data_IF_670877839181
#
_entry.id   IF_670877839181
#
_cell.length_a   1.000
_cell.length_b   1.000
_cell.length_c   1.000
_cell.angle_alpha   90.00
_cell.angle_beta   90.00
_cell.angle_gamma   90.00
#
_symmetry.space_group_name_H-M   'P 1'
#
loop_
_entity.id
_entity.type
_entity.pdbx_description
1 polymer ?
#
# COMPACT_ATOMS: atom_id res chain seq x y z
N UNK A 1 1.47 -15.04 -12.19
CA UNK A 1 1.57 -13.46 -10.99
C UNK A 1 0.28 -14.15 -10.41
N UNK A 2 0.53 -13.75 -9.22
CA UNK A 2 -1.09 -13.68 -8.17
C UNK A 2 -1.21 -11.75 -8.39
N UNK A 3 -2.33 -11.69 -8.59
CA UNK A 3 -3.18 -10.44 -8.76
C UNK A 3 -2.89 -9.32 -7.63
N UNK A 4 -2.80 -9.87 -6.51
CA UNK A 4 -2.79 -9.28 -5.27
C UNK A 4 -1.61 -8.63 -5.51
N UNK A 5 -0.15 -9.76 -5.64
CA UNK A 5 1.13 -9.44 -5.56
C UNK A 5 1.24 -7.98 -7.02
N UNK A 6 0.63 -7.93 -8.16
CA UNK A 6 0.69 -7.34 -8.71
C UNK A 6 0.18 -5.80 -8.57
N UNK A 7 -0.79 -5.83 -8.05
CA UNK A 7 -1.36 -4.73 -7.24
C UNK A 7 -0.49 -3.97 -6.26
N UNK A 8 0.22 -4.66 -5.39
CA UNK A 8 0.67 -4.64 -3.97
C UNK A 8 2.16 -3.69 -4.72
N UNK A 9 2.74 -4.11 -5.29
CA UNK A 9 3.72 -3.98 -6.65
C UNK A 9 3.37 -2.88 -7.06
N UNK A 10 2.48 -2.27 -7.36
CA UNK A 10 1.88 -1.08 -8.31
C UNK A 10 1.98 -0.32 -7.24
N UNK A 11 1.09 -0.24 -6.18
CA UNK A 11 1.19 0.32 -5.42
C UNK A 11 2.10 1.22 -4.65
N UNK A 12 3.31 0.06 -4.26
CA UNK A 12 4.86 0.55 -3.44
C UNK A 12 5.18 1.40 -4.23
N UNK A 13 5.36 1.31 -5.97
CA UNK A 13 6.29 1.95 -7.56
C UNK A 13 5.73 3.02 -7.48
N UNK A 14 3.89 2.92 -6.93
CA UNK A 14 3.35 4.75 -7.37
C UNK A 14 3.47 5.43 -6.01
N UNK A 15 4.04 5.04 -4.03
CA UNK A 15 4.03 5.57 -3.61
C UNK A 15 5.93 6.10 -3.42
N UNK A 16 6.45 4.76 -4.13
CA UNK A 16 7.81 5.44 -3.87
C UNK A 16 8.29 6.90 -5.23
N UNK A 17 7.32 6.86 -6.38
CA UNK A 17 7.48 8.14 -7.29
C UNK A 17 7.29 9.18 -6.78
N UNK A 18 5.87 9.13 -5.77
CA UNK A 18 5.19 10.49 -5.20
C UNK A 18 6.25 11.18 -4.61
N UNK A 19 6.68 10.07 -3.34
CA UNK A 19 7.79 10.67 -2.30
C UNK A 19 9.31 11.09 -3.17
N UNK A 20 9.52 10.68 -4.11
CA UNK A 20 10.44 11.45 -4.92
C UNK A 20 9.95 12.38 -5.74
N UNK A 21 8.96 13.12 -5.87
CA UNK A 21 8.24 14.07 -6.69
C UNK A 21 8.11 14.81 -5.35
N UNK A 22 7.81 14.53 -4.45
CA UNK A 22 7.66 15.42 -3.58
C UNK A 22 8.95 15.61 -2.51
N UNK A 23 10.22 14.92 -2.92
CA UNK A 23 11.40 15.32 -1.99
C UNK A 23 11.06 14.63 -0.59
N UNK A 24 10.45 13.74 -0.60
CA UNK A 24 10.74 13.27 0.56
C UNK A 24 11.67 12.09 1.42
N UNK A 25 11.83 12.20 2.37
CA UNK A 25 13.08 11.62 3.55
C UNK A 25 13.19 10.10 2.57
N UNK A 26 15.26 10.81 1.88
CA UNK A 26 15.63 9.18 1.10
C UNK A 26 15.61 7.95 2.14
N UNK A 27 15.53 7.79 3.29
CA UNK A 27 15.21 6.36 3.78
C UNK A 27 13.51 6.18 3.73
N UNK A 28 12.88 6.78 3.74
CA UNK A 28 11.14 5.94 3.34
C UNK A 28 11.41 5.67 1.73
N UNK A 29 11.84 6.81 0.90
CA UNK A 29 12.08 5.71 -0.32
C UNK A 29 12.53 4.77 -0.52
N UNK A 30 13.86 4.75 -0.22
CA UNK A 30 14.86 3.50 -0.17
C UNK A 30 14.19 2.18 0.12
N UNK A 31 13.07 2.54 1.50
CA UNK A 31 12.94 1.95 2.09
C UNK A 31 11.40 0.70 1.23
N UNK A 32 10.54 1.90 0.54
CA UNK A 32 10.08 1.35 -0.47
C UNK A 32 10.15 0.50 -1.25
N UNK A 33 11.02 1.01 -1.87
CA UNK A 33 11.99 0.43 -2.88
C UNK A 33 12.51 -1.24 -3.04
N UNK A 34 13.19 -1.26 -1.75
CA UNK A 34 13.07 -2.34 -1.07
C UNK A 34 12.56 -3.48 -0.73
N UNK A 35 11.39 -2.93 0.37
CA UNK A 35 9.62 -3.51 0.39
C UNK A 35 9.30 -4.06 -1.29
N UNK A 36 9.61 -3.08 -2.59
CA UNK A 36 8.96 -3.66 -3.87
C UNK A 36 9.88 -4.97 -4.29
N UNK A 37 11.52 -4.61 -3.73
CA UNK A 37 12.48 -5.53 -4.23
C UNK A 37 12.05 -6.97 -3.62
N UNK A 38 11.96 -7.08 -2.37
CA UNK A 38 11.19 -8.24 -1.70
C UNK A 38 10.04 -8.75 -2.35
N UNK A 39 9.29 -7.92 -2.32
CA UNK A 39 7.68 -8.49 -2.57
C UNK A 39 7.88 -9.01 -4.07
N UNK A 40 8.50 -9.16 -5.14
CA UNK A 40 9.11 -8.93 -6.47
C UNK A 40 9.58 -10.44 -6.49
N UNK A 41 10.22 -10.49 -5.37
CA UNK A 41 11.03 -12.23 -5.52
C UNK A 41 10.04 -13.00 -4.77
N UNK A 42 9.09 -12.61 -3.95
CA UNK A 42 8.48 -13.99 -3.47
C UNK A 42 7.48 -14.72 -4.47
N UNK A 43 7.94 -16.09 -4.36
CA UNK A 43 7.27 -16.82 -5.58
C UNK A 43 5.89 -17.72 -5.32
N UNK A 44 6.20 -17.45 -3.54
CA UNK A 44 5.15 -17.74 -3.08
C UNK A 44 3.75 -16.93 -3.05
N UNK A 45 2.54 -17.57 -2.46
CA UNK A 45 0.98 -16.32 -2.15
C UNK A 45 1.60 -15.67 -1.81
N UNK A 46 1.55 -14.41 -1.86
CA UNK A 46 1.74 -13.29 -0.81
C UNK A 46 0.40 -12.99 -0.04
N UNK A 47 -0.80 -13.88 0.18
CA UNK A 47 -1.73 -13.57 0.62
C UNK A 47 -1.50 -14.11 1.42
N UNK A 48 -1.17 -15.79 1.60
CA UNK A 48 -1.23 -16.54 2.42
C UNK A 48 0.32 -16.36 3.75
N UNK A 49 1.34 -15.65 2.96
CA UNK A 49 2.48 -14.96 3.90
C UNK A 49 1.84 -13.68 4.59
N UNK A 50 0.95 -12.92 3.81
CA UNK A 50 0.11 -11.75 4.49
C UNK A 50 -0.41 -12.83 5.86
N UNK A 51 -1.12 -13.46 5.53
CA UNK A 51 -2.63 -14.14 6.50
C UNK A 51 -1.44 -14.60 7.83
N UNK A 52 -0.40 -15.35 7.49
CA UNK A 52 0.38 -15.95 8.19
C UNK A 52 1.04 -15.63 9.30
N UNK A 53 1.31 -14.03 8.77
CA UNK A 53 2.01 -12.79 9.40
C UNK A 53 3.77 -13.19 9.19
N UNK A 54 4.26 -13.77 8.25
CA UNK A 54 5.32 -14.17 7.47
C UNK A 54 5.67 -13.01 6.92
N UNK A 55 5.22 -12.37 6.43
CA UNK A 55 5.31 -11.53 5.72
C UNK A 55 6.10 -10.14 6.72
N UNK A 56 5.24 -9.81 7.75
CA UNK A 56 5.67 -8.70 8.82
C UNK A 56 7.39 -9.36 9.05
N UNK A 57 7.56 -10.50 9.37
CA UNK A 57 9.16 -10.78 9.77
C UNK A 57 10.06 -11.16 8.96
N UNK A 58 9.91 -10.68 7.60
CA UNK A 58 10.89 -10.85 6.56
C UNK A 58 11.74 -8.61 6.61
N UNK A 59 12.68 -8.71 6.56
CA UNK A 59 14.19 -7.85 6.54
C UNK A 59 13.75 -7.05 5.59
N UNK A 60 13.30 -6.24 6.01
CA UNK A 60 13.36 -4.87 4.72
C UNK A 60 11.46 -4.49 4.68
N UNK A 61 10.24 -5.24 5.46
CA UNK A 61 9.23 -4.69 5.50
C UNK A 61 8.79 -4.19 6.94
N UNK A 62 9.06 -3.04 6.99
CA UNK A 62 8.84 -2.65 8.38
C UNK A 62 6.99 -2.12 8.63
N UNK A 63 7.03 -1.24 9.44
CA UNK A 63 5.37 -1.13 9.68
C UNK A 63 4.55 -0.23 8.90
N UNK A 64 5.24 1.13 8.52
CA UNK A 64 5.02 1.63 6.97
C UNK A 64 4.24 0.91 6.01
N UNK A 65 5.16 -0.38 5.31
CA UNK A 65 5.25 -1.08 4.10
C UNK A 65 3.49 -2.01 4.64
N UNK A 66 4.05 -2.20 5.82
CA UNK A 66 2.98 -3.40 6.48
C UNK A 66 1.76 -2.64 6.25
N UNK A 67 1.31 -1.74 6.27
CA UNK A 67 0.21 -0.98 6.79
C UNK A 67 -0.22 -0.58 5.52
N UNK A 68 0.62 -0.86 4.58
CA UNK A 68 0.30 -0.26 3.10
C UNK A 68 -0.63 -1.89 2.03
N UNK A 69 0.17 -2.69 2.61
CA UNK A 69 0.03 -3.86 2.59
C UNK A 69 -1.77 -4.61 2.89
N UNK A 70 -1.46 -4.39 4.13
CA UNK A 70 -2.61 -4.44 5.35
C UNK A 70 -4.00 -3.87 4.53
N UNK A 71 -4.12 -2.53 4.31
CA UNK A 71 -4.57 -1.44 3.68
C UNK A 71 -4.99 -2.27 2.13
N UNK A 72 -4.60 -2.56 1.46
CA UNK A 72 -4.60 -3.49 -0.21
C UNK A 72 -5.51 -4.72 0.65
N UNK A 73 -5.22 -5.54 1.30
CA UNK A 73 -6.04 -6.94 1.55
C UNK A 73 -7.24 -6.82 2.59
N UNK A 74 -7.16 -5.60 3.06
CA UNK A 74 -8.69 -5.52 4.32
C UNK A 74 -9.78 -4.50 3.53
N UNK A 75 -8.88 -3.60 2.67
CA UNK A 75 -9.92 -2.30 1.76
C UNK A 75 -9.80 -2.42 0.33
N UNK A 76 -9.12 -3.62 -0.19
CA UNK A 76 -8.84 -3.05 -1.42
C UNK A 76 -7.96 -2.17 -2.26
N UNK A 77 -7.79 -0.88 -0.96
CA UNK A 77 -6.79 0.50 -1.62
C UNK A 77 -5.76 0.62 -0.28
N UNK A 78 -5.01 1.31 -0.79
CA UNK A 78 -3.91 2.18 0.32
C UNK A 78 -4.60 3.22 0.55
N UNK A 79 -4.72 2.99 1.96
CA UNK A 79 -5.17 4.53 1.97
C UNK A 79 -3.83 5.32 2.07
N UNK A 80 -2.47 5.49 2.67
CA UNK A 80 -1.45 5.90 2.40
C UNK A 80 -0.86 6.74 1.12
N UNK A 81 -1.39 5.56 -0.41
CA UNK A 81 -1.30 6.31 -1.38
C UNK A 81 -2.41 7.53 -1.44
N UNK A 82 -3.52 7.14 -0.86
CA UNK A 82 -4.67 8.05 -1.20
C UNK A 82 -4.34 9.53 -0.67
N UNK A 83 -3.75 9.88 0.42
CA UNK A 83 -3.48 10.56 1.12
C UNK A 83 -2.02 11.50 0.76
N UNK A 84 -1.19 10.55 0.21
CA UNK A 84 -0.21 11.07 -0.68
C UNK A 84 -0.59 11.62 -1.94
N UNK A 85 -1.19 11.28 -2.46
CA UNK A 85 -1.81 11.32 -4.22
C UNK A 85 -2.79 13.09 -3.81
N UNK A 86 -3.44 12.98 -2.73
CA UNK A 86 -4.42 14.33 -2.03
C UNK A 86 -3.17 15.34 -1.42
N UNK A 87 -2.07 15.26 -1.09
CA UNK A 87 -1.15 16.43 -0.97
C UNK A 87 -0.10 16.82 -2.26
N UNK A 88 0.20 15.97 -3.47
CA UNK A 88 0.42 16.20 -4.68
C UNK A 88 -0.26 17.25 -5.01
N UNK A 89 0.05 18.38 -5.59
CA UNK A 89 -0.75 19.43 -6.23
C UNK A 89 -1.35 18.45 -8.04
N UNK A 90 -2.56 18.99 -8.41
CA UNK A 90 -2.74 18.19 -9.49
C UNK A 90 -1.67 18.29 -10.83
N UNK A 91 -1.11 19.66 -10.63
CA UNK A 91 -0.12 19.68 -11.76
C UNK A 91 1.37 19.32 -11.90
N UNK A 92 1.46 18.20 -11.10
CA UNK A 92 2.75 17.08 -10.90
C UNK A 92 2.33 15.58 -10.87
N UNK A 93 0.79 15.55 -11.37
CA UNK A 93 0.44 14.27 -11.24
C UNK A 93 0.40 13.91 -12.99
N UNK A 94 0.15 14.77 -13.91
CA UNK A 94 0.06 14.49 -14.77
C UNK A 94 0.78 13.28 -15.58
N UNK A 95 2.02 13.46 -14.96
CA UNK A 95 3.09 12.18 -15.66
C UNK A 95 2.49 10.67 -15.58
N UNK A 96 1.91 10.69 -14.73
CA UNK A 96 0.75 8.89 -14.16
C UNK A 96 0.20 8.49 -14.97
N UNK A 97 -0.47 9.06 -15.64
CA UNK A 97 -1.95 8.62 -16.60
C UNK A 97 -0.98 7.86 -17.65
N UNK A 98 0.13 7.78 -17.87
CA UNK A 98 0.52 7.18 -18.63
C UNK A 98 1.00 5.68 -18.27
N UNK A 99 1.20 5.22 -17.29
CA UNK A 99 1.72 4.21 -16.18
C UNK A 99 0.71 3.38 -15.81
N UNK A 100 -0.67 3.15 -16.04
CA UNK A 100 -1.44 2.15 -15.97
C UNK A 100 -2.11 1.74 -15.04
N UNK A 101 -1.98 2.52 -13.63
CA UNK A 101 -2.49 2.18 -12.54
C UNK A 101 -3.83 3.26 -12.23
N UNK A 102 -4.46 3.08 -13.83
CA UNK A 102 -5.85 4.10 -12.73
C UNK A 102 -6.48 2.93 -12.03
N UNK A 103 -7.04 3.64 -11.41
CA UNK A 103 -8.33 2.47 -10.12
C UNK A 103 -8.77 1.76 -10.82
N UNK A 104 -8.67 0.46 -10.94
CA UNK A 104 -9.70 -1.10 -11.53
C UNK A 104 -10.75 -0.66 -10.56
N UNK A 105 -11.81 -0.02 -11.52
CA UNK A 105 -13.38 0.51 -10.64
C UNK A 105 -13.88 -0.98 -10.46
N UNK A 106 -14.21 -1.75 -9.03
CA UNK A 106 -15.63 -2.11 -8.83
C UNK A 106 -16.86 -1.19 -9.38
N UNK A 107 -17.20 -2.03 -10.14
CA UNK A 107 -18.25 -1.14 -11.27
C UNK A 107 -19.19 -0.97 -10.00
N UNK A 108 -19.59 -0.07 -9.30
CA UNK A 108 -20.74 0.64 -9.16
C UNK A 108 -20.62 2.03 -9.10
N UNK A 109 -21.47 2.91 -9.86
CA UNK A 109 -22.08 4.05 -8.89
C UNK A 109 -22.38 4.13 -7.39
N UNK A 110 -21.47 5.36 -7.00
CA UNK A 110 -22.59 6.09 -6.68
C UNK A 110 -21.64 7.53 -6.23
N UNK A 111 -21.34 8.67 -6.27
CA UNK A 111 -21.16 10.06 -5.83
C UNK A 111 -21.82 10.11 -4.35
N UNK A 112 -20.67 9.45 -2.91
CA UNK A 112 -21.02 10.32 -2.28
C UNK A 112 -20.30 10.44 -0.59
N UNK A 113 -19.96 11.50 -0.65
CA UNK A 113 -18.96 11.84 0.46
C UNK A 113 -19.55 12.07 1.38
N UNK A 114 -19.00 10.36 2.12
CA UNK A 114 -19.71 10.05 3.81
C UNK A 114 -18.33 9.61 4.28
N UNK A 115 -18.08 10.67 5.48
CA UNK A 115 -17.05 9.86 6.31
C UNK A 115 -16.89 8.69 6.97
N UNK A 116 -15.70 7.94 7.04
CA UNK A 116 -15.62 6.46 7.66
C UNK A 116 -15.51 6.72 9.74
N UNK A 117 -16.88 6.79 9.43
CA UNK A 117 -17.32 6.18 11.36
C UNK A 117 -17.26 5.01 10.95
N UNK A 118 -16.48 4.19 11.77
CA UNK A 118 -16.41 2.97 12.73
C UNK A 118 -15.60 1.71 12.29
N UNK A 119 -14.36 1.85 11.90
CA UNK A 119 -13.47 0.31 11.57
C UNK A 119 -13.05 0.32 13.55
N UNK A 120 -13.41 0.01 14.27
CA UNK A 120 -13.07 0.13 15.89
C UNK A 120 -13.24 -1.38 16.80
N UNK A 121 -12.92 -2.18 15.95
CA UNK A 121 -12.72 -3.90 16.09
C UNK A 121 -12.26 -4.73 16.04
N UNK A 122 -10.81 -4.72 14.81
CA UNK A 122 -9.90 -5.70 14.56
C UNK A 122 -8.39 -5.49 14.56
N UNK A 123 -8.57 -4.04 14.60
CA UNK A 123 -6.52 -3.34 14.94
C UNK A 123 -6.06 -3.88 16.18
N UNK A 124 -7.19 -3.91 17.16
CA UNK A 124 -6.54 -4.30 18.73
C UNK A 124 -5.78 -5.67 18.85
N UNK A 125 -6.15 -6.78 18.00
CA UNK A 125 -5.41 -7.79 17.82
C UNK A 125 -4.35 -8.39 16.80
N UNK A 126 -4.01 -7.55 16.55
CA UNK A 126 -2.42 -7.59 15.88
C UNK A 126 -1.53 -7.19 17.15
N UNK A 127 -1.61 -5.90 17.45
CA UNK A 127 -0.70 -5.20 18.09
C UNK A 127 -0.26 -5.73 19.78
N UNK A 128 -1.28 -6.67 20.21
CA UNK A 128 -1.45 -7.44 21.33
C UNK A 128 -0.24 -8.32 21.67
N UNK A 129 0.08 -9.07 19.96
CA UNK A 129 1.05 -9.90 19.98
C UNK A 129 2.75 -9.23 19.52
N UNK A 130 3.24 -8.64 19.86
CA UNK A 130 4.09 -8.07 19.55
C UNK A 130 4.88 -7.03 21.23
N UNK A 131 3.96 -7.40 21.61
CA UNK A 131 4.84 -7.40 23.78
C UNK A 131 4.76 -8.58 24.38
N UNK A 132 5.16 -9.79 23.38
CA UNK A 132 5.34 -10.68 24.77
C UNK A 132 6.56 -11.34 24.12
#
# INVERSE_FOLDING_TARGET
>A
MNEDKQQILAILDEITYLFELKGENVFKISAFKKAYSIISGIQDDLSHLYESGQLAQMKGIGKGILSVIADYFNLGYSTALREIKAEVPEGLIEINKIRGLGPKKPSNSILNLESPVSVNSRIFAIQEKLQK
#
